data_IF_836679918214
#
_entry.id   IF_836679918214
#
_cell.length_a   1.000
_cell.length_b   1.000
_cell.length_c   1.000
_cell.angle_alpha   90.00
_cell.angle_beta   90.00
_cell.angle_gamma   90.00
#
_symmetry.space_group_name_H-M   'P 1'
#
loop_
_entity.id
_entity.type
_entity.pdbx_description
1 polymer ?
#
# COMPACT_ATOMS: atom_id res chain seq x y z
N UNK A 1 -8.02 7.50 6.39
CA UNK A 1 -7.90 8.10 5.46
C UNK A 1 -6.24 8.91 5.56
N UNK A 2 -6.62 10.54 5.50
CA UNK A 2 -5.73 11.15 5.99
C UNK A 2 -3.88 10.59 6.17
N UNK A 3 -4.23 9.33 7.50
CA UNK A 3 -3.08 8.73 8.08
C UNK A 3 -2.35 8.05 7.24
N UNK A 4 -3.22 7.35 6.09
CA UNK A 4 -3.10 6.18 5.39
C UNK A 4 -2.34 7.29 4.58
N UNK A 5 -3.08 8.10 3.76
CA UNK A 5 -2.29 8.99 2.80
C UNK A 5 -1.11 9.45 3.00
N UNK A 6 -0.89 9.90 4.14
CA UNK A 6 0.25 10.48 4.58
C UNK A 6 1.30 9.38 4.48
N UNK A 7 1.31 8.29 5.27
CA UNK A 7 2.21 7.70 5.69
C UNK A 7 2.36 6.93 4.17
N UNK A 8 2.16 6.35 3.39
CA UNK A 8 1.98 5.44 2.16
C UNK A 8 2.84 6.64 1.30
N UNK A 9 2.32 7.88 0.46
CA UNK A 9 2.61 8.90 -0.34
C UNK A 9 4.16 9.25 0.43
N UNK A 10 4.30 9.35 1.39
CA UNK A 10 6.06 10.00 1.80
C UNK A 10 6.60 8.82 1.95
N UNK A 11 5.99 7.35 2.33
CA UNK A 11 7.26 5.87 1.85
C UNK A 11 7.36 5.81 0.57
N UNK A 12 6.54 5.99 -0.44
CA UNK A 12 6.58 5.63 -1.53
C UNK A 12 7.63 6.49 -2.41
N UNK A 13 7.62 7.48 -1.80
CA UNK A 13 8.56 8.78 -2.42
C UNK A 13 9.86 8.11 -2.11
N UNK A 14 10.23 8.11 -0.45
CA UNK A 14 11.89 7.84 0.09
C UNK A 14 12.09 6.77 -0.73
N UNK A 15 11.30 5.49 -1.18
CA UNK A 15 11.84 4.27 -1.23
C UNK A 15 12.21 4.36 -3.12
N UNK A 16 10.98 5.55 -3.68
CA UNK A 16 11.50 5.87 -4.92
C UNK A 16 13.06 6.38 -5.27
N UNK A 17 13.27 7.09 -4.40
CA UNK A 17 14.69 7.97 -3.97
C UNK A 17 15.50 6.93 -3.61
N UNK A 18 15.87 6.24 -2.88
CA UNK A 18 16.91 5.24 -2.49
C UNK A 18 16.70 3.97 -3.78
N UNK A 19 16.26 3.74 -4.14
CA UNK A 19 16.06 2.49 -5.75
C UNK A 19 16.50 3.54 -6.95
N UNK A 20 16.77 5.05 -7.04
CA UNK A 20 17.10 5.53 -8.27
C UNK A 20 15.96 6.10 -8.81
N UNK A 21 14.93 5.73 -8.89
CA UNK A 21 14.00 6.24 -9.64
C UNK A 21 13.72 7.51 -9.05
N UNK A 22 13.40 7.98 -8.66
CA UNK A 22 13.16 9.82 -8.34
C UNK A 22 14.75 10.10 -8.02
N UNK A 23 15.49 10.69 -8.61
CA UNK A 23 15.89 11.75 -8.56
C UNK A 23 15.92 12.71 -7.37
N UNK A 24 17.07 13.48 -7.14
CA UNK A 24 17.10 14.78 -6.66
C UNK A 24 16.32 15.94 -7.25
N UNK A 25 16.86 16.19 -8.57
CA UNK A 25 16.47 16.92 -9.33
C UNK A 25 15.17 16.91 -9.95
N UNK A 26 14.47 15.64 -9.53
CA UNK A 26 13.08 15.11 -10.25
C UNK A 26 12.30 15.46 -9.14
N UNK A 27 12.84 15.52 -8.05
CA UNK A 27 11.78 15.57 -6.62
C UNK A 27 11.58 17.14 -6.51
N UNK A 28 12.82 18.10 -6.74
CA UNK A 28 12.83 19.57 -6.83
C UNK A 28 11.84 20.18 -7.25
N UNK A 29 12.03 19.96 -8.64
CA UNK A 29 11.01 20.22 -9.72
C UNK A 29 9.51 19.67 -9.68
N UNK A 30 9.29 18.72 -8.77
CA UNK A 30 7.92 18.70 -8.43
C UNK A 30 7.66 19.22 -7.05
N UNK A 31 8.42 19.71 -6.48
CA UNK A 31 7.49 20.13 -5.27
C UNK A 31 7.81 21.85 -5.58
N UNK A 32 8.53 22.52 -6.43
CA UNK A 32 8.93 23.87 -6.84
C UNK A 32 7.59 24.05 -7.99
N UNK A 33 6.71 23.02 -8.63
CA UNK A 33 5.81 23.50 -9.33
C UNK A 33 4.52 23.30 -8.98
N UNK A 34 4.79 22.54 -7.55
CA UNK A 34 3.26 22.45 -6.77
C UNK A 34 3.30 23.66 -5.36
N UNK A 35 4.20 24.12 -5.32
CA UNK A 35 4.37 24.63 -3.44
C UNK A 35 4.71 26.17 -4.02
N UNK A 36 4.22 26.82 -3.00
CA UNK A 36 4.38 28.67 -3.74
C UNK A 36 5.27 29.18 -2.54
N UNK A 37 6.63 29.38 -2.89
CA UNK A 37 7.59 29.64 -2.44
C UNK A 37 7.00 31.31 -1.56
N UNK A 38 6.11 31.77 -1.73
CA UNK A 38 6.01 32.93 -0.71
C UNK A 38 5.06 32.80 0.51
N UNK A 39 4.84 31.52 0.49
CA UNK A 39 3.92 30.95 1.38
C UNK A 39 4.90 30.44 2.94
N UNK A 40 5.29 31.33 3.69
CA UNK A 40 5.83 30.39 4.79
C UNK A 40 6.37 29.32 5.32
N UNK A 41 5.49 28.45 5.21
CA UNK A 41 5.27 27.09 5.62
C UNK A 41 5.64 26.16 4.32
N UNK A 42 5.34 26.61 3.28
CA UNK A 42 5.70 25.90 1.71
C UNK A 42 7.23 25.98 1.64
N UNK A 43 8.02 27.48 1.70
CA UNK A 43 9.00 27.66 1.98
C UNK A 43 10.07 27.09 2.75
N UNK A 44 9.49 26.45 4.28
CA UNK A 44 10.10 26.18 4.98
C UNK A 44 10.66 24.46 4.38
N UNK A 45 9.99 24.12 3.66
CA UNK A 45 9.84 22.66 2.95
C UNK A 45 10.62 22.98 1.35
N UNK A 46 10.79 23.65 0.92
CA UNK A 46 11.56 23.98 -0.11
C UNK A 46 13.16 24.55 0.30
N UNK A 47 13.30 25.67 1.04
CA UNK A 47 14.81 26.01 1.69
C UNK A 47 14.80 24.44 2.12
N UNK A 48 14.07 23.76 2.93
CA UNK A 48 15.02 22.35 3.76
C UNK A 48 15.65 21.50 2.38
N UNK A 49 14.80 21.33 1.09
CA UNK A 49 15.05 20.92 0.38
C UNK A 49 16.89 21.19 -0.55
N UNK A 50 17.04 22.44 -0.38
CA UNK A 50 18.27 23.37 -0.74
C UNK A 50 19.22 22.89 -0.20
N UNK A 51 18.90 23.41 0.90
CA UNK A 51 19.91 23.31 2.46
C UNK A 51 20.19 22.26 2.89
N UNK A 52 19.65 20.36 2.63
CA UNK A 52 20.03 19.64 2.90
C UNK A 52 21.61 19.40 2.83
N UNK A 53 22.41 19.40 3.48
CA UNK A 53 24.26 19.33 2.91
C UNK A 53 24.34 17.88 3.96
N UNK A 54 24.33 16.80 2.63
CA UNK A 54 24.96 15.91 2.79
C UNK A 54 26.60 15.95 2.57
N UNK A 55 27.49 15.34 3.44
CA UNK A 55 28.79 15.22 2.59
C UNK A 55 29.17 14.21 1.27
N UNK A 56 29.31 14.87 -0.13
CA UNK A 56 29.27 14.40 -1.10
C UNK A 56 30.08 12.69 -1.27
N UNK A 57 31.23 12.25 -0.23
CA UNK A 57 31.82 11.54 -0.11
C UNK A 57 30.78 10.27 0.69
N UNK A 58 29.57 10.40 1.27
CA UNK A 58 28.37 9.33 1.94
C UNK A 58 28.25 8.28 0.69
N UNK A 59 28.36 7.39 1.28
CA UNK A 59 28.02 6.44 0.34
C UNK A 59 27.08 6.40 0.17
N UNK A 60 25.65 6.95 0.28
CA UNK A 60 24.31 7.18 -0.55
C UNK A 60 23.82 8.34 0.10
N UNK A 61 24.52 9.35 -0.45
CA UNK A 61 23.52 10.65 0.06
C UNK A 61 22.23 11.26 -0.05
N UNK A 62 21.55 10.73 -1.28
CA UNK A 62 20.09 10.96 -1.43
C UNK A 62 19.36 10.00 -0.69
N UNK A 63 19.58 9.12 -0.20
CA UNK A 63 18.79 8.40 0.64
C UNK A 63 19.06 9.00 2.05
N UNK A 64 19.96 9.74 2.29
CA UNK A 64 19.86 9.85 3.76
C UNK A 64 19.35 11.40 3.45
N UNK A 65 19.18 12.38 2.18
CA UNK A 65 18.62 13.33 1.99
C UNK A 65 16.75 13.16 2.19
N UNK A 66 16.52 12.28 1.41
CA UNK A 66 15.55 11.39 1.31
C UNK A 66 14.92 10.98 2.56
N UNK A 67 15.41 10.93 3.76
CA UNK A 67 14.88 10.41 5.05
C UNK A 67 14.77 11.55 5.90
N UNK A 68 15.80 12.64 5.43
CA UNK A 68 15.46 13.87 6.35
C UNK A 68 14.30 14.48 5.83
N UNK A 69 13.88 14.80 4.15
CA UNK A 69 12.95 15.38 3.87
C UNK A 69 11.39 14.58 4.24
N UNK A 70 11.37 13.75 4.41
CA UNK A 70 10.52 12.37 4.27
C UNK A 70 10.14 13.01 6.33
N UNK A 71 10.79 13.40 7.08
CA UNK A 71 10.48 13.42 8.36
C UNK A 71 10.21 14.98 8.35
N UNK A 72 10.36 15.97 7.68
CA UNK A 72 10.15 17.43 7.90
C UNK A 72 8.32 17.14 7.06
N UNK A 73 8.38 16.53 5.78
CA UNK A 73 7.21 16.51 5.28
C UNK A 73 5.78 15.93 6.00
N UNK A 74 6.22 14.56 6.57
CA UNK A 74 5.50 13.46 7.13
C UNK A 74 4.76 14.81 8.27
N UNK A 75 5.60 15.23 8.95
CA UNK A 75 5.26 16.41 10.12
C UNK A 75 4.42 17.19 9.68
N UNK A 76 4.80 18.27 8.69
CA UNK A 76 3.70 19.43 7.84
C UNK A 76 2.38 18.59 7.79
N UNK A 77 2.57 17.31 6.79
CA UNK A 77 1.07 17.06 6.78
C UNK A 77 0.50 16.46 7.34
N UNK A 78 0.53 16.24 8.85
CA UNK A 78 -0.44 15.64 9.76
C UNK A 78 -0.40 16.98 10.61
N UNK A 79 0.41 17.86 10.65
CA UNK A 79 -0.42 19.30 11.63
C UNK A 79 -1.34 19.75 10.14
N UNK A 80 -0.73 19.53 9.88
CA UNK A 80 -1.72 20.29 8.22
C UNK A 80 -3.44 19.55 8.48
N UNK A 81 -2.88 18.50 8.44
CA UNK A 81 -4.19 17.69 8.23
C UNK A 81 -5.38 17.40 9.99
N UNK A 82 -4.74 18.04 11.01
CA UNK A 82 -5.50 17.80 12.02
C UNK A 82 -5.79 19.47 12.28
N UNK A 83 -5.02 20.43 11.62
CA UNK A 83 -5.96 21.69 11.10
C UNK A 83 -7.50 21.76 10.87
N UNK A 84 -7.37 21.06 9.43
CA UNK A 84 -8.03 20.94 9.02
C UNK A 84 -9.32 19.71 9.47
N UNK A 85 -8.83 18.64 9.67
CA UNK A 85 -9.84 18.24 10.73
C UNK A 85 -10.61 18.88 11.73
N UNK A 86 -9.92 19.85 12.52
CA UNK A 86 -10.40 20.66 13.73
C UNK A 86 -11.40 21.81 12.89
N UNK A 87 -11.14 22.28 11.92
CA UNK A 87 -11.78 23.47 11.01
C UNK A 87 -13.36 22.73 10.82
N UNK A 88 -13.38 21.41 10.30
CA UNK A 88 -14.62 20.80 9.88
C UNK A 88 -15.29 20.04 10.78
N UNK A 89 -14.67 20.08 12.41
CA UNK A 89 -15.18 18.63 12.71
C UNK A 89 -16.73 19.03 13.02
N UNK A 90 -17.62 19.69 12.95
CA UNK A 90 -18.96 19.68 13.12
C UNK A 90 -19.26 19.12 12.03
N UNK A 91 -19.11 19.12 10.09
CA UNK A 91 -19.41 18.33 9.55
C UNK A 91 -18.84 17.08 9.60
N UNK A 92 -17.91 16.86 10.27
CA UNK A 92 -17.79 15.50 10.18
C UNK A 92 -18.29 14.93 11.00
N UNK A 93 -19.09 15.85 12.52
CA UNK A 93 -19.91 14.56 13.35
C UNK A 93 -21.57 14.68 12.64
N UNK A 94 -21.78 15.58 11.99
CA UNK A 94 -22.86 15.73 11.29
C UNK A 94 -22.77 14.57 10.11
N UNK A 95 -21.92 14.25 9.77
CA UNK A 95 -22.01 13.53 8.32
C UNK A 95 -21.77 14.10 6.93
N UNK A 96 -21.99 15.38 7.17
CA UNK A 96 -22.08 16.38 5.72
C UNK A 96 -20.70 16.26 5.35
N UNK A 97 -19.63 15.54 5.76
CA UNK A 97 -18.23 16.13 5.62
C UNK A 97 -17.90 14.81 4.65
N UNK A 98 -17.68 15.31 2.87
CA UNK A 98 -17.71 14.27 1.75
C UNK A 98 -16.38 14.80 1.18
N UNK A 99 -15.17 15.13 1.86
CA UNK A 99 -14.12 15.77 1.31
C UNK A 99 -12.95 15.21 1.92
N UNK A 100 -11.68 14.71 1.39
CA UNK A 100 -10.15 14.47 1.97
C UNK A 100 -9.68 15.67 2.59
N UNK A 101 -9.09 15.61 3.46
CA UNK A 101 -8.65 16.49 4.74
C UNK A 101 -7.24 16.92 3.91
N UNK A 102 -6.81 16.28 3.37
CA UNK A 102 -5.87 16.49 2.73
C UNK A 102 -5.72 17.93 1.51
N UNK A 103 -6.95 17.81 0.82
CA UNK A 103 -6.97 18.33 0.00
C UNK A 103 -7.68 19.74 0.21
N UNK A 104 -8.04 19.81 1.15
CA UNK A 104 -8.98 21.33 2.21
C UNK A 104 -7.68 21.46 3.19
N UNK A 105 -6.76 21.15 3.58
CA UNK A 105 -5.38 21.38 4.19
C UNK A 105 -4.38 22.60 3.46
N UNK A 106 -3.34 23.16 3.84
CA UNK A 106 -2.03 23.69 3.66
C UNK A 106 -1.08 22.52 2.85
N UNK A 107 -1.44 21.40 2.91
CA UNK A 107 -0.62 19.97 2.37
C UNK A 107 -1.27 19.81 1.15
N UNK A 108 -1.94 20.46 0.72
CA UNK A 108 -2.75 20.12 -0.51
C UNK A 108 -1.99 20.36 -2.17
N UNK A 109 -1.06 21.01 -2.14
CA UNK A 109 0.16 21.33 -3.42
C UNK A 109 1.31 20.24 -3.12
N UNK A 110 1.45 19.54 -1.86
CA UNK A 110 2.49 18.34 -1.90
C UNK A 110 1.55 17.33 -2.00
N UNK A 111 0.37 16.92 -1.57
CA UNK A 111 -0.09 16.04 -2.09
C UNK A 111 -0.66 15.67 -3.54
N UNK A 112 -0.21 17.25 -4.57
CA UNK A 112 -0.05 16.92 -5.72
C UNK A 112 0.98 16.59 -6.34
N UNK A 113 1.86 16.77 -5.79
CA UNK A 113 3.69 17.07 -6.25
C UNK A 113 3.73 15.36 -5.96
N UNK A 114 3.33 14.73 -4.92
CA UNK A 114 3.72 13.58 -4.42
C UNK A 114 2.68 12.58 -5.31
N UNK A 115 1.34 12.85 -5.77
CA UNK A 115 0.90 12.25 -7.08
C UNK A 115 1.33 11.87 -8.02
N UNK A 116 1.77 13.13 -8.71
CA UNK A 116 2.98 13.16 -9.85
C UNK A 116 4.12 12.32 -9.43
N UNK A 117 4.76 12.59 -8.29
CA UNK A 117 5.77 11.43 -8.31
C UNK A 117 5.92 9.87 -8.63
N UNK A 118 4.50 9.76 -7.92
CA UNK A 118 3.90 8.00 -7.67
C UNK A 118 3.73 7.53 -9.08
N UNK A 119 2.92 8.58 -10.11
CA UNK A 119 2.98 8.50 -11.14
C UNK A 119 4.27 7.84 -11.92
N UNK A 120 4.88 8.33 -11.86
CA UNK A 120 6.82 7.87 -12.08
C UNK A 120 7.20 6.49 -11.49
N UNK A 121 6.73 6.21 -10.38
CA UNK A 121 7.49 5.45 -9.38
C UNK A 121 5.97 3.56 -9.95
N UNK A 122 5.04 4.28 -9.83
CA UNK A 122 3.78 2.90 -10.67
C UNK A 122 4.11 2.67 -12.12
N UNK A 123 5.05 3.73 -12.64
CA UNK A 123 4.48 3.99 -14.25
C UNK A 123 6.33 2.96 -14.50
N UNK A 124 7.12 2.40 -13.38
CA UNK A 124 8.51 1.87 -13.85
C UNK A 124 8.54 0.42 -14.09
N UNK A 125 9.20 -0.04 -15.03
CA UNK A 125 8.98 -1.29 -15.47
C UNK A 125 9.20 -2.60 -14.24
N UNK A 126 9.83 -2.04 -12.85
CA UNK A 126 10.17 -2.62 -12.29
C UNK A 126 8.84 -2.87 -10.99
N UNK A 127 8.33 -2.10 -10.86
CA UNK A 127 6.97 -1.85 -10.25
C UNK A 127 6.08 -2.49 -11.25
N UNK A 128 5.65 -2.26 -12.69
CA UNK A 128 4.86 -3.13 -13.31
C UNK A 128 4.86 -4.54 -13.24
N UNK A 129 6.25 -5.27 -12.49
CA UNK A 129 6.22 -6.30 -13.36
C UNK A 129 5.96 -6.89 -11.98
N UNK A 130 6.35 -6.25 -10.50
CA UNK A 130 5.83 -6.84 -9.44
C UNK A 130 4.11 -6.71 -8.88
N UNK A 131 3.66 -5.88 -9.93
CA UNK A 131 2.32 -5.64 -10.05
C UNK A 131 1.20 -6.93 -10.46
N UNK A 132 2.10 -7.30 -11.69
CA UNK A 132 1.53 -8.57 -12.70
C UNK A 132 1.86 -9.81 -11.96
N UNK A 133 3.01 -9.52 -11.58
CA UNK A 133 3.31 -10.55 -10.45
C UNK A 133 2.53 -11.35 -9.48
N UNK A 134 2.11 -10.00 -8.71
CA UNK A 134 1.32 -10.36 -7.40
C UNK A 134 -0.34 -10.51 -8.02
N UNK A 135 -1.00 -9.65 -9.16
CA UNK A 135 -2.03 -10.27 -9.48
C UNK A 135 -2.00 -11.58 -9.73
N UNK A 136 -1.07 -12.11 -10.75
CA UNK A 136 -1.26 -13.27 -11.06
C UNK A 136 -1.19 -14.37 -10.09
N UNK A 137 -0.65 -14.44 -9.22
CA UNK A 137 -0.45 -15.27 -7.68
C UNK A 137 -1.77 -14.99 -6.87
N UNK A 138 -2.04 -13.93 -7.05
CA UNK A 138 -3.50 -13.84 -6.20
C UNK A 138 -4.94 -14.16 -6.92
N UNK A 139 -4.76 -14.49 -8.07
CA UNK A 139 -5.55 -14.40 -8.93
C UNK A 139 -5.32 -16.19 -9.45
N UNK A 140 -4.83 -16.25 -9.13
CA UNK A 140 -4.48 -17.92 -9.13
C UNK A 140 -4.67 -19.10 -7.96
N UNK A 141 -4.13 -18.30 -7.37
CA UNK A 141 -4.87 -18.80 -5.31
C UNK A 141 -6.30 -18.93 -5.07
N UNK A 142 -6.71 -18.10 -5.42
CA UNK A 142 -8.02 -17.67 -5.38
C UNK A 142 -8.90 -18.76 -6.32
N UNK A 143 -8.60 -18.58 -7.40
CA UNK A 143 -9.20 -19.35 -8.41
C UNK A 143 -8.99 -21.19 -7.76
N UNK A 144 -7.85 -21.68 -7.74
CA UNK A 144 -7.65 -22.83 -7.43
C UNK A 144 -8.24 -23.39 -5.70
N UNK A 145 -8.38 -22.20 -4.63
CA UNK A 145 -9.13 -22.67 -3.59
C UNK A 145 -10.31 -22.58 -3.54
N UNK A 146 -11.19 -21.58 -4.42
CA UNK A 146 -12.53 -21.49 -4.54
C UNK A 146 -13.01 -22.49 -5.26
N UNK A 147 -12.17 -23.10 -6.10
CA UNK A 147 -12.77 -24.46 -6.68
C UNK A 147 -13.05 -25.71 -5.89
N UNK A 148 -11.70 -25.62 -5.36
CA UNK A 148 -11.32 -26.68 -4.17
C UNK A 148 -12.66 -26.67 -3.38
N UNK A 149 -12.80 -25.32 -2.96
CA UNK A 149 -13.98 -25.64 -1.51
C UNK A 149 -15.55 -25.64 -1.80
N UNK A 150 -15.61 -25.04 -3.13
CA UNK A 150 -17.04 -25.39 -3.66
C UNK A 150 -17.43 -26.91 -4.04
N UNK A 151 -16.22 -27.28 -4.70
CA UNK A 151 -16.29 -28.17 -4.99
C UNK A 151 -17.12 -29.58 -4.52
N UNK A 152 -18.01 -30.60 -4.99
CA UNK A 152 -18.10 -31.75 -4.16
C UNK A 152 -17.16 -32.63 -4.09
N UNK A 153 -16.39 -32.69 -4.70
CA UNK A 153 -14.85 -33.76 -5.18
C UNK A 153 -13.86 -33.24 -3.67
N UNK A 154 -14.56 -32.22 -2.63
CA UNK A 154 -13.28 -32.12 -1.69
C UNK A 154 -13.24 -33.33 -0.40
N UNK A 155 -14.64 -34.04 -0.47
CA UNK A 155 -15.15 -35.08 0.42
C UNK A 155 -14.66 -36.47 -0.07
N UNK A 156 -13.72 -36.47 -1.13
CA UNK A 156 -13.40 -37.14 -2.07
C UNK A 156 -12.03 -37.32 -1.27
N UNK A 157 -11.58 -38.42 -0.19
CA UNK A 157 -10.35 -38.81 0.02
C UNK A 157 -9.20 -38.86 -1.51
N UNK A 158 -8.06 -38.25 -0.98
CA UNK A 158 -7.42 -38.34 -2.08
C UNK A 158 -7.10 -37.44 -3.54
N UNK A 159 -8.58 -36.55 -3.52
CA UNK A 159 -8.66 -35.62 -4.56
C UNK A 159 -7.84 -34.39 -4.41
N UNK A 160 -7.38 -33.54 -5.75
CA UNK A 160 -6.72 -32.58 -5.67
C UNK A 160 -7.14 -31.32 -4.53
N UNK A 161 -9.08 -31.32 -4.71
CA UNK A 161 -9.54 -30.68 -3.89
C UNK A 161 -9.85 -30.48 -2.44
N UNK A 162 -9.34 -31.89 -2.05
CA UNK A 162 -8.95 -32.16 -0.22
C UNK A 162 -7.94 -31.97 0.16
N UNK A 163 -6.91 -32.23 -0.54
CA UNK A 163 -5.41 -31.65 -0.84
C UNK A 163 -5.28 -29.49 -0.43
N UNK A 164 -6.06 -29.42 -1.50
CA UNK A 164 -6.03 -28.22 -1.56
C UNK A 164 -6.75 -27.40 -0.27
N UNK A 165 -7.61 -27.67 0.17
CA UNK A 165 -8.52 -27.11 1.15
C UNK A 165 -7.57 -27.70 2.70
N UNK A 166 -7.23 -29.08 2.52
CA UNK A 166 -6.11 -29.22 3.67
C UNK A 166 -4.59 -28.24 4.03
N UNK A 167 -4.25 -27.56 2.79
CA UNK A 167 -3.74 -26.62 2.92
C UNK A 167 -3.96 -25.82 3.72
N UNK A 168 -5.09 -24.98 4.17
CA UNK A 168 -5.95 -23.83 4.56
C UNK A 168 -5.40 -24.15 5.66
N UNK A 169 -4.57 -23.24 6.94
CA UNK A 169 -4.29 -23.57 8.22
C UNK A 169 -5.53 -24.08 8.89
N UNK A 170 -4.95 -25.13 9.84
CA UNK A 170 -6.46 -25.75 10.54
C UNK A 170 -6.96 -24.09 11.71
N UNK A 171 -6.24 -23.52 12.07
CA UNK A 171 -6.89 -22.36 13.32
C UNK A 171 -8.20 -21.73 12.06
N UNK A 172 -8.14 -21.11 10.81
CA UNK A 172 -8.77 -20.44 9.97
C UNK A 172 -10.42 -21.59 9.73
N UNK A 173 -10.02 -23.32 9.23
CA UNK A 173 -10.72 -24.15 9.09
C UNK A 173 -11.34 -24.43 10.10
N UNK A 174 -10.79 -24.26 11.37
CA UNK A 174 -11.93 -24.95 12.68
C UNK A 174 -12.69 -23.77 13.43
N UNK A 175 -12.26 -22.30 12.69
CA UNK A 175 -13.28 -20.81 13.25
C UNK A 175 -14.74 -21.33 12.10
N UNK A 176 -14.64 -22.07 10.48
CA UNK A 176 -15.55 -22.31 10.11
C UNK A 176 -16.37 -23.26 10.17
N UNK A 177 -15.75 -24.32 10.84
CA UNK A 177 -16.33 -25.88 11.56
C UNK A 177 -17.22 -25.76 12.47
N UNK A 178 -16.46 -24.68 13.45
CA UNK A 178 -17.41 -24.31 14.54
C UNK A 178 -18.56 -23.46 14.74
N UNK A 179 -18.73 -22.74 13.75
CA UNK A 179 -19.55 -21.65 13.42
C UNK A 179 -20.88 -22.06 12.14
N UNK A 180 -20.75 -23.13 11.76
CA UNK A 180 -21.65 -23.32 10.46
C UNK A 180 -22.44 -22.43 10.35
N UNK A 181 -22.94 -21.41 9.38
CA UNK A 181 -24.05 -20.25 9.38
C UNK A 181 -24.57 -21.50 7.85
N UNK A 182 -25.62 -22.38 8.42
CA UNK A 182 -26.30 -23.09 7.10
C UNK A 182 -27.28 -21.81 6.26
N UNK A 183 -27.30 -20.56 6.34
CA UNK A 183 -28.04 -20.10 5.49
C UNK A 183 -26.94 -19.11 4.44
N UNK A 184 -25.53 -18.94 4.99
CA UNK A 184 -24.75 -18.29 4.37
C UNK A 184 -23.40 -19.40 4.16
N UNK A 185 -23.81 -20.49 4.18
CA UNK A 185 -22.64 -21.34 3.97
C UNK A 185 -21.51 -21.44 2.94
N UNK A 186 -21.93 -20.56 1.86
CA UNK A 186 -21.23 -20.46 0.43
C UNK A 186 -20.55 -19.13 0.90
N UNK A 187 -20.94 -18.26 1.89
CA UNK A 187 -19.93 -17.05 1.87
C UNK A 187 -19.16 -17.33 2.77
N UNK A 188 -19.41 -18.23 3.89
CA UNK A 188 -18.18 -18.56 4.90
C UNK A 188 -17.21 -19.26 4.08
N UNK A 189 -17.72 -20.17 3.26
CA UNK A 189 -16.44 -21.37 2.45
C UNK A 189 -15.88 -19.84 1.87
N UNK A 190 -16.31 -18.85 0.97
CA UNK A 190 -15.29 -17.89 0.40
C UNK A 190 -14.16 -16.96 1.53
N UNK A 191 -14.92 -16.84 2.66
CA UNK A 191 -15.04 -15.71 3.43
C UNK A 191 -13.33 -16.67 4.06
N UNK A 192 -13.39 -17.67 4.33
CA UNK A 192 -12.41 -18.64 4.70
C UNK A 192 -11.15 -18.71 3.71
N UNK A 193 -11.45 -18.41 2.10
CA UNK A 193 -10.46 -18.43 1.34
C UNK A 193 -9.62 -16.75 1.49
N UNK A 194 -10.85 -15.74 1.20
CA UNK A 194 -10.24 -14.78 1.52
C UNK A 194 -9.15 -14.32 2.77
N UNK A 195 -9.47 -14.50 3.93
CA UNK A 195 -9.01 -14.44 4.85
C UNK A 195 -7.81 -14.84 5.20
N UNK A 196 -7.60 -16.66 4.46
CA UNK A 196 -6.34 -17.30 4.53
C UNK A 196 -5.44 -16.72 3.65
N UNK A 197 -5.39 -15.84 2.40
CA UNK A 197 -4.85 -15.53 1.28
C UNK A 197 -4.74 -14.33 1.89
N UNK A 198 -5.41 -13.29 2.62
CA UNK A 198 -5.25 -12.20 3.22
C UNK A 198 -3.60 -12.05 4.15
N UNK A 199 -3.98 -13.59 4.70
CA UNK A 199 -2.99 -13.80 6.10
C UNK A 199 -1.63 -14.18 5.82
N UNK A 200 -1.51 -14.21 4.15
CA UNK A 200 -0.27 -14.68 3.59
C UNK A 200 0.61 -13.68 3.62
N UNK A 201 1.93 -14.00 3.66
CA UNK A 201 2.95 -12.83 3.55
C UNK A 201 3.18 -13.05 1.83
N UNK A 202 3.87 -12.00 1.23
CA UNK A 202 4.63 -11.60 -0.29
C UNK A 202 5.08 -13.79 -0.43
N UNK A 203 6.04 -13.92 0.42
CA UNK A 203 6.80 -14.80 0.17
C UNK A 203 6.08 -16.30 0.52
N UNK A 204 5.72 -16.33 1.54
CA UNK A 204 4.58 -17.37 1.22
C UNK A 204 3.70 -18.01 0.21
N UNK A 205 2.81 -16.73 -0.79
CA UNK A 205 2.39 -16.63 -1.51
C UNK A 205 2.69 -16.95 -2.72
N UNK A 206 3.71 -16.66 -3.08
CA UNK A 206 4.81 -16.97 -4.28
C UNK A 206 5.16 -18.24 -3.74
N UNK A 207 5.36 -18.66 -2.76
CA UNK A 207 5.99 -20.20 -2.76
C UNK A 207 4.86 -21.39 -2.85
N UNK A 208 3.85 -20.87 -2.15
CA UNK A 208 2.43 -21.58 -2.25
C UNK A 208 1.96 -21.78 -4.03
N UNK A 209 2.18 -20.48 -4.57
CA UNK A 209 1.83 -20.63 -5.74
C UNK A 209 2.55 -21.32 -6.59
N UNK A 210 3.97 -21.57 -6.55
CA UNK A 210 5.02 -21.84 -7.10
C UNK A 210 4.82 -23.34 -7.32
N UNK A 211 4.60 -24.13 -5.61
CA UNK A 211 4.64 -25.56 -5.22
C UNK A 211 2.99 -26.01 -6.23
N UNK A 212 1.96 -25.22 -6.13
CA UNK A 212 0.70 -25.87 -6.58
C UNK A 212 0.43 -25.72 -8.35
N UNK A 213 1.52 -24.81 -9.33
CA UNK A 213 1.27 -25.00 -10.24
C UNK A 213 2.90 -25.30 -11.25
N UNK A 214 3.80 -26.41 -9.74
CA UNK A 214 4.71 -26.87 -10.52
C UNK A 214 5.60 -25.81 -11.59
N UNK A 215 5.87 -24.53 -10.82
CA UNK A 215 7.27 -23.28 -11.20
C UNK A 215 8.00 -23.69 -10.72
N UNK A 216 9.18 -24.21 -10.95
CA UNK A 216 10.64 -24.26 -10.49
C UNK A 216 10.75 -24.88 -9.27
N UNK A 217 10.31 -26.47 -9.31
CA UNK A 217 10.75 -27.33 -8.65
C UNK A 217 11.49 -27.67 -8.75
#
# INVERSE_FOLDING_TARGET
EAADDIAYSVADIEDGCKKGLITLEVLKKKMYRYLDSSNPSEYEILSTLENINVDPNYPQPLEVIASIFRIKIQNFMIDASIKAFINNHDKILSGDFDMDLLDLSEAEGLKKAFKELGEILYNCKEVLKLELTGDKIITVLLEEFTKAITSPKRSRKGSKEEKLYNLISSNYRFLMEKYPDSENKLYNELRLITDFICGMTDSYALDLYRSITAINI
#
